data_IF_332017432976
#
_entry.id   IF_332017432976
#
_cell.length_a   1.000
_cell.length_b   1.000
_cell.length_c   1.000
_cell.angle_alpha   90.00
_cell.angle_beta   90.00
_cell.angle_gamma   90.00
#
_symmetry.space_group_name_H-M   'P 1'
#
loop_
_entity.id
_entity.type
_entity.pdbx_description
1 polymer ?
#
# COMPACT_ATOMS: atom_id res chain seq x y z
N UNK A 1 0.62 -5.46 -0.19
CA UNK A 1 1.85 -4.25 -1.09
C UNK A 1 2.49 -3.69 0.14
N UNK A 2 4.35 -4.44 -0.61
CA UNK A 2 5.43 -3.94 1.16
C UNK A 2 6.20 -3.02 0.15
N UNK A 3 6.80 -1.80 1.28
CA UNK A 3 7.97 -1.26 0.98
C UNK A 3 9.03 -1.50 1.24
N UNK A 4 10.17 -1.57 -0.10
CA UNK A 4 11.97 -2.29 -0.47
C UNK A 4 12.56 -0.96 0.51
N UNK A 5 12.14 0.13 1.07
CA UNK A 5 13.32 1.27 0.98
C UNK A 5 12.04 1.98 2.06
N UNK A 6 13.00 2.43 2.89
CA UNK A 6 12.34 4.02 3.46
C UNK A 6 12.29 4.77 2.36
N UNK A 7 11.39 5.75 2.74
CA UNK A 7 11.23 7.47 1.54
C UNK A 7 11.77 8.18 2.29
N UNK A 8 12.36 9.27 2.44
CA UNK A 8 12.73 10.69 3.29
C UNK A 8 11.41 11.81 3.60
N UNK A 9 10.80 12.09 2.65
CA UNK A 9 9.95 12.98 2.21
C UNK A 9 8.61 12.65 1.65
N UNK A 10 7.41 12.53 1.78
CA UNK A 10 6.09 12.25 0.99
C UNK A 10 6.00 10.76 1.08
N UNK A 11 5.24 10.00 0.07
CA UNK A 11 5.30 8.93 -0.88
C UNK A 11 4.40 7.97 0.02
N UNK A 12 3.13 8.74 0.72
CA UNK A 12 2.55 8.02 1.90
C UNK A 12 1.68 7.36 0.76
N UNK A 13 0.57 6.66 1.42
CA UNK A 13 -0.37 5.54 0.83
C UNK A 13 -1.45 6.12 1.61
N UNK A 14 -2.34 6.96 1.28
CA UNK A 14 -3.56 6.89 1.95
C UNK A 14 -4.98 6.12 1.39
N UNK A 15 -5.53 5.99 2.49
CA UNK A 15 -6.96 4.99 2.34
C UNK A 15 -7.83 6.24 3.07
N UNK A 16 -8.75 6.65 1.71
CA UNK A 16 -9.41 7.85 2.23
C UNK A 16 -10.75 8.07 3.29
N UNK A 17 -11.45 6.96 2.65
CA UNK A 17 -12.54 6.08 3.59
C UNK A 17 -12.24 5.77 5.13
N UNK A 18 -10.78 5.44 5.69
CA UNK A 18 -11.03 4.78 6.83
C UNK A 18 -9.98 6.10 7.67
N UNK A 19 -9.76 7.41 6.91
CA UNK A 19 -9.15 8.24 7.14
C UNK A 19 -7.33 7.85 7.44
N UNK A 20 -6.88 7.17 7.34
CA UNK A 20 -5.86 6.39 7.60
C UNK A 20 -4.16 6.62 6.12
N UNK A 21 -2.98 7.06 6.88
CA UNK A 21 -1.98 7.65 5.76
C UNK A 21 -0.98 6.43 6.42
N UNK A 22 -0.68 5.81 5.15
CA UNK A 22 0.44 5.40 5.48
C UNK A 22 2.27 5.52 5.39
N UNK A 23 3.14 6.01 6.03
CA UNK A 23 4.27 6.51 6.12
C UNK A 23 5.03 4.92 5.36
N UNK A 24 6.23 5.28 3.78
CA UNK A 24 7.01 4.39 3.53
C UNK A 24 8.03 3.92 4.47
N UNK A 25 8.29 2.50 5.07
CA UNK A 25 9.39 1.94 5.64
C UNK A 25 9.75 0.94 5.20
N UNK A 26 10.70 0.35 4.83
CA UNK A 26 11.66 -0.81 4.55
C UNK A 26 10.79 -1.92 5.34
N UNK A 27 10.41 -2.66 4.55
CA UNK A 27 9.80 -4.09 5.18
C UNK A 27 8.35 -3.89 5.26
N UNK A 28 7.94 -2.70 6.11
CA UNK A 28 6.39 -2.65 6.69
C UNK A 28 5.61 -3.10 5.29
N UNK A 29 4.64 -3.88 5.50
CA UNK A 29 3.79 -4.76 4.80
C UNK A 29 2.58 -4.64 4.65
N UNK A 30 1.69 -4.15 4.18
CA UNK A 30 0.07 -3.43 4.05
C UNK A 30 -0.75 -4.86 3.60
N UNK A 31 -1.58 -5.44 4.02
CA UNK A 31 -2.54 -6.23 3.66
C UNK A 31 -3.75 -5.70 3.44
N UNK A 32 -4.52 -5.33 2.65
CA UNK A 32 -6.25 -5.09 2.55
C UNK A 32 -6.98 -5.39 1.33
N UNK A 33 -8.45 -5.57 1.21
CA UNK A 33 -9.55 -5.83 0.30
C UNK A 33 -8.91 -5.16 -0.82
N UNK A 34 -8.80 -5.57 -2.07
CA UNK A 34 -8.80 -5.08 -3.12
C UNK A 34 -10.23 -4.34 -3.77
N UNK A 35 -10.94 -4.42 -2.99
CA UNK A 35 -12.31 -3.71 -3.68
C UNK A 35 -12.66 -2.22 -3.17
N UNK A 36 -13.46 -1.69 -3.58
CA UNK A 36 -14.17 -0.43 -3.72
C UNK A 36 -14.32 0.32 -1.93
N UNK A 37 -14.21 -0.75 -0.71
CA UNK A 37 -14.26 -0.43 0.53
C UNK A 37 -13.03 0.27 1.11
N UNK A 38 -11.24 -0.06 0.18
CA UNK A 38 -9.83 0.22 0.78
C UNK A 38 -9.54 1.23 -0.74
N UNK A 39 -10.31 1.86 -1.40
CA UNK A 39 -10.24 2.85 -2.04
C UNK A 39 -8.19 3.88 -1.49
N UNK A 40 -7.65 3.33 -2.33
CA UNK A 40 -6.28 3.85 -2.10
C UNK A 40 -5.45 5.05 -2.95
N UNK A 41 -4.68 5.30 -2.47
CA UNK A 41 -3.74 6.33 -3.48
C UNK A 41 -2.22 6.73 -3.06
N UNK A 42 -1.72 6.90 -4.05
CA UNK A 42 -0.10 6.33 -3.50
C UNK A 42 0.15 8.22 -3.87
N UNK A 43 0.52 9.07 -2.94
CA UNK A 43 1.06 10.51 -2.96
C UNK A 43 2.38 10.50 -3.24
N UNK A 44 2.57 12.10 -3.71
CA UNK A 44 3.83 12.37 -4.39
C UNK A 44 5.08 12.03 -3.35
N UNK A 45 5.83 11.42 -3.90
CA UNK A 45 7.47 11.66 -2.85
C UNK A 45 8.31 12.66 -3.63
N UNK A 46 8.80 13.54 -2.45
CA UNK A 46 9.03 15.11 -2.41
C UNK A 46 10.36 14.78 -2.61
N UNK A 47 11.00 14.00 -2.07
CA UNK A 47 12.46 13.33 -2.40
C UNK A 47 12.63 12.26 -2.07
N UNK A 48 13.59 11.84 -3.27
CA UNK A 48 14.08 10.21 -3.34
C UNK A 48 13.35 9.44 -4.15
N UNK A 49 13.05 7.84 -3.51
CA UNK A 49 12.79 7.59 -5.02
C UNK A 49 11.72 6.42 -3.69
N UNK A 50 10.56 5.69 -4.05
CA UNK A 50 9.69 4.70 -3.31
C UNK A 50 9.60 3.37 -4.07
N UNK A 51 10.07 2.35 -3.99
CA UNK A 51 10.11 0.97 -4.59
C UNK A 51 9.20 0.13 -3.56
N UNK A 52 8.14 -0.25 -4.65
CA UNK A 52 7.11 -1.44 -3.85
C UNK A 52 6.94 -2.52 -4.51
N UNK A 53 6.47 -3.44 -3.99
CA UNK A 53 5.86 -4.63 -4.77
C UNK A 53 4.46 -5.05 -3.90
N UNK A 54 3.77 -5.33 -4.93
CA UNK A 54 2.21 -5.46 -5.13
C UNK A 54 1.75 -7.08 -5.21
N UNK A 55 1.09 -7.61 -4.89
CA UNK A 55 0.35 -8.78 -5.35
C UNK A 55 -1.03 -9.07 -4.88
N UNK A 56 -1.68 -9.63 -5.49
CA UNK A 56 -3.36 -9.88 -5.48
C UNK A 56 -3.45 -11.18 -4.71
N UNK A 57 -4.52 -11.57 -3.86
CA UNK A 57 -4.94 -12.68 -3.49
C UNK A 57 -6.48 -13.07 -3.49
N UNK A 58 -6.63 -14.31 -4.35
CA UNK A 58 -8.27 -14.46 -4.05
C UNK A 58 -8.59 -15.72 -3.84
N UNK A 59 -10.02 -15.43 -3.20
CA UNK A 59 -10.09 -17.31 -3.22
C UNK A 59 -9.76 -17.87 -4.00
N UNK A 60 -9.86 -19.51 -3.47
CA UNK A 60 -9.82 -20.69 -4.12
C UNK A 60 -11.08 -21.18 -4.91
N UNK A 61 -10.74 -20.92 -6.27
CA UNK A 61 -12.29 -21.78 -7.01
C UNK A 61 -13.05 -22.40 -6.44
N UNK A 62 -12.10 -23.79 -6.02
CA UNK A 62 -13.04 -25.06 -5.42
C UNK A 62 -13.12 -24.15 -3.80
N UNK A 63 -13.99 -24.54 -2.94
CA UNK A 63 -14.82 -24.27 -1.54
C UNK A 63 -14.87 -25.90 -1.50
N UNK A 64 -13.85 -26.72 -0.67
CA UNK A 64 -14.00 -28.40 -0.75
C UNK A 64 -14.59 -28.29 0.71
#
# INVERSE_FOLDING_TARGET
MSYLNDVEDGGTTTFTQQKIEVTPEKGKTMIWPAEWTHAHAGNLVNVGEKYIITGWMHFPHEVR
#
